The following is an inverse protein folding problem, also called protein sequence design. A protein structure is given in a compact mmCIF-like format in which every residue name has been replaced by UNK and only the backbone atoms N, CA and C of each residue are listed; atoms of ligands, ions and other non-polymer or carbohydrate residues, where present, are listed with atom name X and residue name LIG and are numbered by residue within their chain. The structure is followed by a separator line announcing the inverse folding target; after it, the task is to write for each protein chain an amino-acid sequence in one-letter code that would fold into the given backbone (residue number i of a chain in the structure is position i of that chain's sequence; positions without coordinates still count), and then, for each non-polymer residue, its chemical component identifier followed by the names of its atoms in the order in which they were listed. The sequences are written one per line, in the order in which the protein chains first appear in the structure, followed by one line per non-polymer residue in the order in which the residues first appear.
data_IF_712743765018
#
_entry.id   IF_712743765018
#
_cell.length_a   1.000
_cell.length_b   1.000
_cell.length_c   1.000
_cell.angle_alpha   90.00
_cell.angle_beta   90.00
_cell.angle_gamma   90.00
#
_symmetry.space_group_name_H-M   'P 1'
#
loop_
_entity.id
_entity.type
_entity.pdbx_description
1 polymer ?
#
# COMPACT_ATOMS: atom_id res chain seq x y z
N UNK A 1 -7.50 -24.40 27.02
CA UNK A 1 -8.61 -23.42 27.24
C UNK A 1 -8.26 -21.77 26.29
N UNK A 2 -9.09 -21.88 25.82
CA UNK A 2 -8.94 -20.50 24.90
C UNK A 2 -7.62 -20.52 23.96
N UNK A 3 -7.52 -21.07 23.38
CA UNK A 3 -6.40 -20.46 22.30
C UNK A 3 -7.06 -19.67 21.64
N UNK A 4 -7.52 -18.68 21.05
CA UNK A 4 -7.87 -17.30 20.17
C UNK A 4 -6.69 -17.57 19.15
N UNK A 5 -7.18 -18.01 18.08
CA UNK A 5 -6.59 -17.87 16.88
C UNK A 5 -6.63 -16.93 16.36
N UNK A 6 -6.62 -15.44 17.01
CA UNK A 6 -7.13 -14.17 16.54
C UNK A 6 -6.93 -14.15 15.17
N UNK A 7 -7.77 -13.57 14.57
CA UNK A 7 -7.99 -13.23 12.91
C UNK A 7 -6.67 -11.83 12.91
N UNK A 8 -5.06 -12.27 12.69
CA UNK A 8 -4.17 -11.34 12.65
C UNK A 8 -4.87 -10.80 11.01
N UNK A 9 -4.24 -9.36 11.64
CA UNK A 9 -4.79 -8.19 10.88
C UNK A 9 -3.42 -7.15 10.92
N UNK A 10 -3.39 -7.04 9.72
CA UNK A 10 -1.92 -5.55 9.70
C UNK A 10 -2.52 -4.20 9.36
N UNK A 11 -2.33 -3.52 10.47
CA UNK A 11 -2.98 -2.17 9.88
C UNK A 11 -2.10 -1.32 8.53
N UNK A 12 -3.10 -0.52 7.54
CA UNK A 12 -2.31 0.34 6.78
C UNK A 12 -2.54 1.18 6.55
N UNK A 13 -1.59 2.36 7.15
CA UNK A 13 -1.92 3.68 7.09
C UNK A 13 -1.12 4.23 5.72
N UNK A 14 -2.18 5.04 5.23
CA UNK A 14 -1.85 5.97 4.00
C UNK A 14 -1.94 7.32 4.05
N UNK A 15 -1.03 7.92 3.27
CA UNK A 15 -1.00 9.45 3.27
C UNK A 15 -1.07 9.90 1.64
N UNK A 16 -1.96 10.61 1.32
CA UNK A 16 -1.55 11.07 -0.25
C UNK A 16 -0.75 12.74 -0.29
N UNK A 17 0.32 12.51 -0.91
CA UNK A 17 1.00 13.63 -0.66
C UNK A 17 1.28 14.39 -2.28
N UNK A 18 2.29 15.40 -2.02
CA UNK A 18 2.57 15.98 -3.38
C UNK A 18 3.81 15.42 -3.26
N UNK A 19 4.61 15.06 -4.40
CA UNK A 19 6.02 14.44 -4.70
C UNK A 19 7.22 15.52 -3.62
N UNK A 20 7.59 16.68 -3.25
CA UNK A 20 8.45 17.20 -2.62
C UNK A 20 8.22 16.68 -0.90
N UNK A 21 6.70 16.22 -0.57
CA UNK A 21 6.39 15.76 0.83
C UNK A 21 6.88 14.19 0.97
N UNK A 22 6.80 13.68 -0.18
CA UNK A 22 7.09 11.83 -0.44
C UNK A 22 7.71 11.14 0.25
N UNK A 23 8.82 11.43 -0.05
CA UNK A 23 10.30 11.03 0.45
C UNK A 23 10.49 11.43 2.43
N UNK A 24 9.86 12.12 2.81
CA UNK A 24 9.93 12.73 4.11
C UNK A 24 8.73 12.05 5.02
N UNK A 25 7.34 11.15 4.33
CA UNK A 25 6.61 10.81 4.57
C UNK A 25 7.47 9.19 4.96
N UNK A 26 7.71 8.76 3.68
CA UNK A 26 8.39 7.26 3.86
C UNK A 26 9.36 7.23 4.85
N UNK A 27 10.21 8.81 4.84
CA UNK A 27 11.47 8.32 6.46
C UNK A 27 10.73 8.37 7.34
N UNK A 28 9.36 8.92 7.70
CA UNK A 28 8.61 9.37 9.06
C UNK A 28 8.14 7.83 9.06
N UNK A 29 7.70 6.95 8.15
CA UNK A 29 7.12 5.74 8.69
C UNK A 29 7.71 4.56 8.63
N UNK A 30 8.99 4.52 8.00
CA UNK A 30 10.47 3.88 8.35
C UNK A 30 10.71 4.09 9.97
N UNK A 31 11.05 5.41 10.25
CA UNK A 31 11.08 5.59 11.88
C UNK A 31 9.82 5.20 12.60
N UNK A 32 8.69 5.34 12.37
CA UNK A 32 7.67 4.49 13.05
C UNK A 32 7.35 3.07 13.28
N UNK A 33 8.30 2.57 12.08
CA UNK A 33 8.49 1.18 12.60
C UNK A 33 7.35 0.11 11.56
N UNK A 34 7.29 1.03 10.20
CA UNK A 34 6.85 0.61 9.30
C UNK A 34 7.48 -0.94 8.90
N UNK A 35 6.87 -2.28 8.73
CA UNK A 35 7.38 -3.39 7.64
C UNK A 35 7.46 -3.30 6.56
N UNK A 36 6.35 -2.27 6.17
CA UNK A 36 6.71 -2.04 4.57
C UNK A 36 6.17 -0.59 3.72
N UNK A 37 6.94 -0.07 3.24
CA UNK A 37 6.12 0.80 2.86
C UNK A 37 6.22 1.23 1.22
N UNK A 38 4.85 1.41 0.80
CA UNK A 38 4.32 1.07 -0.56
C UNK A 38 4.24 2.75 -1.57
N UNK A 39 4.63 3.04 -2.17
CA UNK A 39 4.45 4.63 -3.15
C UNK A 39 3.92 4.11 -4.32
N UNK A 40 2.64 4.86 -4.38
CA UNK A 40 1.50 4.44 -5.92
C UNK A 40 1.52 5.88 -6.20
N UNK A 41 0.92 5.89 -7.82
CA UNK A 41 0.20 7.38 -8.33
C UNK A 41 -1.09 7.30 -7.56
N UNK A 42 -0.98 8.82 -7.02
CA UNK A 42 -2.80 9.25 -6.83
C UNK A 42 -3.66 10.00 -7.43
N UNK A 43 -2.62 10.33 -8.58
CA UNK A 43 -3.76 10.83 -9.75
C UNK A 43 -4.38 10.32 -10.61
N UNK A 44 -5.36 11.15 -11.21
CA UNK A 44 -6.40 10.80 -12.23
C UNK A 44 -5.76 10.35 -13.71
N UNK A 45 -4.56 10.74 -13.78
CA UNK A 45 -4.01 11.16 -15.00
C UNK A 45 -2.89 9.36 -15.28
N UNK A 46 -2.91 8.40 -16.59
CA UNK A 46 -2.10 7.80 -16.78
C UNK A 46 -1.33 8.19 -16.97
N UNK A 47 -0.16 8.31 -16.42
CA UNK A 47 1.27 9.16 -16.58
C UNK A 47 2.00 7.53 -17.39
N UNK A 48 1.73 7.55 -18.40
CA UNK A 48 2.96 6.58 -19.25
C UNK A 48 4.72 7.57 -19.73
N UNK A 49 5.03 8.26 -18.58
CA UNK A 49 6.44 8.73 -18.66
C UNK A 49 6.62 7.47 -18.90
N UNK A 50 7.83 7.24 -20.01
CA UNK A 50 8.95 6.63 -20.22
C UNK A 50 10.19 6.53 -19.31
N UNK A 51 9.74 5.36 -17.80
CA UNK A 51 10.03 5.49 -16.20
C UNK A 51 11.98 5.66 -16.55
N UNK A 52 12.76 6.61 -16.03
CA UNK A 52 13.78 7.04 -15.65
C UNK A 52 14.11 5.60 -14.60
N UNK A 53 15.29 5.12 -14.63
CA UNK A 53 15.42 3.96 -14.20
C UNK A 53 15.16 4.14 -12.28
N UNK A 54 15.33 5.45 -12.12
CA UNK A 54 15.77 5.96 -10.05
C UNK A 54 14.72 5.51 -9.80
N UNK A 55 13.78 6.68 -9.91
CA UNK A 55 12.03 7.29 -9.41
C UNK A 55 10.91 7.57 -10.13
N UNK A 56 9.91 6.92 -9.80
CA UNK A 56 8.58 7.67 -10.38
C UNK A 56 8.52 9.05 -9.71
N UNK A 57 8.02 10.34 -10.99
CA UNK A 57 7.64 11.72 -10.37
C UNK A 57 6.84 11.97 -10.46
N UNK A 58 4.98 11.05 -10.06
CA UNK A 58 4.04 11.40 -9.87
C UNK A 58 3.84 12.57 -9.01
N UNK A 59 2.89 13.41 -9.42
CA UNK A 59 2.90 14.51 -8.93
C UNK A 59 2.15 14.73 -7.65
N UNK A 60 1.36 13.65 -7.21
CA UNK A 60 0.36 13.25 -6.37
C UNK A 60 0.67 11.80 -5.81
N UNK A 61 1.22 11.47 -4.73
CA UNK A 61 1.48 10.10 -4.71
C UNK A 61 0.64 9.29 -3.15
N UNK A 62 0.35 8.10 -2.97
CA UNK A 62 0.03 7.79 -1.61
C UNK A 62 0.89 7.19 -1.72
N UNK A 63 1.54 7.06 -0.23
CA UNK A 63 2.38 6.89 0.48
C UNK A 63 1.94 5.96 1.31
N UNK A 64 1.93 4.74 1.57
CA UNK A 64 1.77 3.59 2.59
C UNK A 64 2.57 3.12 3.92
N UNK A 65 2.20 2.86 5.21
CA UNK A 65 2.89 2.16 6.07
C UNK A 65 2.18 0.82 6.50
N UNK A 66 2.79 -0.03 6.00
CA UNK A 66 2.18 -1.56 6.67
C UNK A 66 2.84 -1.89 8.06
N UNK A 67 1.60 -1.46 9.15
CA UNK A 67 2.30 -2.33 10.77
C UNK A 67 1.36 -3.31 11.54
N UNK A 68 1.82 -3.89 12.29
CA UNK A 68 1.40 -5.06 12.99
C UNK A 68 0.58 -4.69 14.03
N UNK A 69 -0.60 -6.01 14.23
CA UNK A 69 -1.92 -5.61 15.16
C UNK A 69 -1.58 -4.94 15.90
N UNK A 70 -0.69 -4.74 16.89
CA UNK A 70 -0.16 -4.83 18.39
C UNK A 70 -0.24 -3.26 18.25
N UNK A 71 0.08 -2.43 17.00
CA UNK A 71 0.47 -0.86 16.85
C UNK A 71 -0.32 -0.27 17.04
N UNK A 72 -0.05 0.52 18.11
CA UNK A 72 -0.98 1.81 18.17
C UNK A 72 -1.41 3.10 17.03
N UNK A 73 -2.26 2.70 16.40
CA UNK A 73 -2.15 3.58 15.19
C UNK A 73 -2.19 4.68 15.53
N UNK A 74 -2.74 5.72 16.43
CA UNK A 74 -3.01 6.95 16.88
C UNK A 74 -1.40 7.13 17.23
N UNK A 75 -0.77 6.54 17.41
CA UNK A 75 0.88 7.02 18.11
C UNK A 75 1.47 7.52 16.35
N UNK A 76 1.37 6.88 15.40
CA UNK A 76 1.40 6.82 13.63
C UNK A 76 0.98 8.09 13.41
N UNK A 77 -1.01 8.30 13.80
CA UNK A 77 -1.01 9.40 12.90
C UNK A 77 -0.63 11.06 13.17
N UNK A 78 -0.54 11.29 14.29
CA UNK A 78 0.16 12.47 14.45
C UNK A 78 1.45 12.72 13.86
N UNK A 79 2.40 12.06 14.60
CA UNK A 79 3.90 12.29 13.35
C UNK A 79 3.40 13.13 11.82
N UNK A 80 3.11 11.50 11.34
CA UNK A 80 2.72 11.56 9.67
C UNK A 80 1.74 12.68 9.19
N UNK A 81 0.91 12.97 9.92
CA UNK A 81 0.38 14.14 9.49
C UNK A 81 0.77 15.79 9.77
N UNK A 82 1.63 15.31 10.76
CA UNK A 82 2.41 16.49 10.72
C UNK A 82 3.82 16.92 9.98
N UNK A 83 4.22 15.76 9.27
CA UNK A 83 5.23 15.54 8.04
C UNK A 83 4.49 16.20 6.72
N UNK A 84 2.92 15.09 6.20
CA UNK A 84 2.59 14.90 5.61
C UNK A 84 1.65 16.76 5.03
N UNK A 85 1.63 17.08 5.98
CA UNK A 85 0.97 18.81 5.80
C UNK A 85 -0.75 18.43 6.23
N UNK A 86 -1.39 19.86 6.62
CA UNK A 86 -2.62 19.84 7.01
C UNK A 86 -3.61 19.25 6.22
N UNK A 87 -3.53 19.67 4.70
CA UNK A 87 -4.30 19.34 3.59
C UNK A 87 -4.04 17.96 3.36
N UNK A 88 -3.37 17.06 4.30
CA UNK A 88 -3.13 15.54 3.47
C UNK A 88 -4.33 14.72 3.59
N UNK A 89 -4.93 14.25 3.02
CA UNK A 89 -5.43 12.76 3.05
C UNK A 89 -5.44 11.52 3.66
N UNK A 90 -5.74 11.28 4.71
CA UNK A 90 -5.03 10.14 5.50
C UNK A 90 -6.26 9.07 5.65
N UNK A 91 -6.07 7.34 5.32
CA UNK A 91 -6.36 6.79 5.23
C UNK A 91 -6.05 5.20 6.33
N UNK A 92 -6.66 4.79 7.00
CA UNK A 92 -6.53 3.63 8.07
C UNK A 92 -7.26 2.57 7.41
N UNK A 93 -6.80 1.18 7.39
CA UNK A 93 -6.89 0.57 7.10
C UNK A 93 -6.46 -0.94 7.74
N UNK A 94 -7.67 -1.83 8.39
CA UNK A 94 -7.26 -3.13 8.86
C UNK A 94 -6.92 -3.66 7.08
N UNK A 95 -6.03 -4.45 7.16
CA UNK A 95 -5.66 -5.54 6.42
C UNK A 95 -5.41 -7.20 6.41
N UNK A 96 -6.36 -8.06 6.31
CA UNK A 96 -6.48 -8.98 6.83
C UNK A 96 -5.50 -10.18 6.52
N UNK A 97 -4.54 -11.19 7.30
CA UNK A 97 -3.63 -11.68 6.98
C UNK A 97 -3.92 -12.75 6.24
N UNK A 98 -4.10 -12.35 5.12
CA UNK A 98 -4.23 -13.87 4.06
C UNK A 98 -3.05 -14.63 3.16
N UNK A 99 -3.24 -15.61 2.96
CA UNK A 99 -1.45 -16.18 2.73
C UNK A 99 -1.64 -16.08 1.11
N UNK A 100 -1.24 -14.86 0.14
CA UNK A 100 -0.90 -13.88 -0.78
C UNK A 100 -0.17 -14.94 -2.41
N UNK A 101 -0.11 -16.59 -0.97
CA UNK A 101 0.56 -17.17 -2.52
C UNK A 101 -0.76 -18.20 -3.00
N UNK A 102 -1.67 -18.27 -2.01
CA UNK A 102 -2.95 -19.60 -2.07
C UNK A 102 -3.60 -18.46 -2.96
N UNK A 103 -4.38 -17.24 -2.74
CA UNK A 103 -5.32 -16.32 -2.70
C UNK A 103 -4.89 -15.44 -4.51
N UNK A 104 -3.89 -15.78 -4.17
CA UNK A 104 -3.63 -15.18 -5.90
C UNK A 104 -3.50 -16.95 -6.65
N UNK A 105 -3.78 -17.95 -6.63
CA UNK A 105 -3.99 -19.27 -7.01
C UNK A 105 -5.15 -19.70 -8.21
N UNK A 106 -6.17 -19.16 -7.12
CA UNK A 106 -7.40 -19.82 -7.45
C UNK A 106 -8.38 -18.72 -7.80
N UNK A 107 -7.78 -17.41 -8.22
CA UNK A 107 -8.53 -16.43 -9.16
C UNK A 107 -8.41 -16.55 -10.72
N UNK A 108 -7.30 -17.12 -10.85
CA UNK A 108 -6.70 -17.02 -12.55
C UNK A 108 -7.71 -18.36 -13.44
N UNK A 109 -9.11 -17.92 -14.02
CA UNK A 109 -9.44 -19.02 -14.60
C UNK A 109 -8.97 -19.00 -15.92
N UNK A 110 -9.02 -20.19 -16.69
CA UNK A 110 -8.49 -19.74 -18.35
C UNK A 110 -9.39 -19.02 -18.97
N UNK A 111 -8.73 -18.06 -19.71
CA UNK A 111 -9.46 -16.83 -20.35
C UNK A 111 -9.35 -16.68 -22.01
N UNK A 112 -10.23 -16.98 -22.52
CA UNK A 112 -10.44 -17.08 -24.10
C UNK A 112 -9.86 -15.62 -24.54
N UNK A 113 -9.41 -15.81 -25.45
CA UNK A 113 -8.75 -14.18 -26.06
C UNK A 113 -9.28 -14.17 -27.61
N UNK A 114 -9.25 -15.59 -28.03
CA UNK A 114 -9.85 -15.61 -29.52
C UNK A 114 -10.77 -17.01 -29.74
N UNK A 115 -11.41 -16.97 -30.73
CA UNK A 115 -11.57 -18.78 -31.35
C UNK A 115 -11.14 -19.97 -31.20
N UNK A 116 -9.07 -20.11 -30.99
CA UNK A 116 -8.34 -20.85 -30.99
C UNK A 116 -7.37 -20.41 -29.82
N UNK A 117 -7.76 -19.23 -29.30
CA UNK A 117 -6.37 -19.08 -28.08
C UNK A 117 -7.27 -18.70 -27.32
N UNK A 118 -6.28 -19.91 -26.29
CA UNK A 118 -6.60 -19.33 -24.18
C UNK A 118 -4.99 -18.82 -23.98
N UNK A 119 -5.55 -18.58 -22.65
CA UNK A 119 -4.41 -17.69 -21.72
C UNK A 119 -4.55 -18.77 -20.59
N UNK A 120 -4.18 -19.95 -20.39
CA UNK A 120 -4.28 -20.83 -19.40
C UNK A 120 -2.65 -20.38 -18.44
N UNK A 121 -3.48 -20.08 -16.66
CA UNK A 121 -2.31 -20.29 -16.03
C UNK A 121 -1.57 -21.32 -15.93
N UNK A 122 -0.31 -21.28 -15.15
CA UNK A 122 0.42 -22.53 -14.79
C UNK A 122 -0.28 -23.32 -13.83
#
# INVERSE_FOLDING_TARGET
MTDGEGQSHWWRISVTVALDAADRVEETLDVLGALAITRMDAGDAPQFDAALPDKPRWPLQSVSGLFAPDTDMASIEEPLMAVAGSDAALGIDAVDDQDWELSGRTSFAPVQISDRLWICPP
#
